data_IF_090269118575
#
_entry.id   IF_090269118575
#
_cell.length_a   1.000
_cell.length_b   1.000
_cell.length_c   1.000
_cell.angle_alpha   90.00
_cell.angle_beta   90.00
_cell.angle_gamma   90.00
#
_symmetry.space_group_name_H-M   'P 1'
#
loop_
_entity.id
_entity.type
_entity.pdbx_description
1 polymer ?
#
# COMPACT_ATOMS: atom_id res chain seq x y z
N UNK A 1 23.67 3.01 3.48
CA UNK A 1 22.83 3.61 2.91
C UNK A 1 21.89 2.57 3.63
N UNK A 2 20.70 2.70 4.57
CA UNK A 2 19.41 1.77 4.93
C UNK A 2 18.58 2.07 4.23
N UNK A 3 17.72 0.95 4.05
CA UNK A 3 16.33 1.05 3.85
C UNK A 3 15.38 2.19 3.91
N UNK A 4 15.70 2.21 5.80
CA UNK A 4 15.06 3.54 6.29
C UNK A 4 15.25 4.77 5.45
N UNK A 5 16.78 4.88 5.34
CA UNK A 5 16.41 6.53 4.49
C UNK A 5 15.68 6.82 3.44
N UNK A 6 15.18 5.43 2.76
CA UNK A 6 14.45 5.68 1.57
C UNK A 6 12.91 5.98 1.89
N UNK A 7 12.36 5.44 3.06
CA UNK A 7 11.49 5.83 3.28
C UNK A 7 10.97 7.23 4.16
N UNK A 8 12.53 7.78 4.73
CA UNK A 8 12.59 9.18 5.65
C UNK A 8 12.73 9.93 4.83
N UNK A 9 13.55 9.96 3.33
CA UNK A 9 14.20 11.12 3.12
C UNK A 9 13.58 11.41 1.36
N UNK A 10 12.35 10.10 1.17
CA UNK A 10 12.35 10.17 -0.35
C UNK A 10 10.76 9.84 -0.27
N UNK A 11 10.51 8.83 0.28
CA UNK A 11 8.66 8.72 0.51
C UNK A 11 7.81 9.86 1.75
N UNK A 12 8.45 9.95 2.95
CA UNK A 12 7.89 10.25 3.62
C UNK A 12 7.86 12.29 3.55
N UNK A 13 8.69 12.75 2.47
CA UNK A 13 8.99 13.75 2.16
C UNK A 13 7.74 14.84 1.95
N UNK A 14 8.30 16.55 2.72
CA UNK A 14 7.18 17.38 2.43
C UNK A 14 7.05 17.09 0.20
N UNK A 15 5.49 17.49 -0.10
CA UNK A 15 5.29 17.80 -1.04
C UNK A 15 4.44 18.74 -1.27
N UNK A 16 4.64 19.85 -1.62
CA UNK A 16 3.89 21.12 -2.21
C UNK A 16 3.27 21.86 -0.35
N UNK A 17 3.62 21.32 1.28
CA UNK A 17 2.76 21.20 1.99
C UNK A 17 2.30 20.27 2.36
N UNK A 18 2.20 19.52 2.26
CA UNK A 18 1.84 17.57 2.20
C UNK A 18 2.83 16.41 2.46
N UNK A 19 2.38 15.59 3.37
CA UNK A 19 3.20 14.34 3.41
C UNK A 19 1.90 13.28 3.14
N UNK A 20 2.72 12.11 3.22
CA UNK A 20 2.21 10.82 3.05
C UNK A 20 1.48 10.59 4.28
N UNK A 21 0.49 10.33 4.42
CA UNK A 21 0.08 9.51 5.79
C UNK A 21 0.82 8.04 6.56
N UNK A 22 1.36 7.22 6.02
CA UNK A 22 1.99 6.39 5.96
C UNK A 22 3.00 5.98 5.07
N UNK A 23 4.32 5.34 5.01
CA UNK A 23 4.97 4.84 4.12
C UNK A 23 5.66 3.37 4.46
N UNK A 24 5.89 2.41 3.23
CA UNK A 24 6.74 1.77 3.59
C UNK A 24 7.69 0.59 2.21
N UNK A 25 8.80 0.10 2.78
CA UNK A 25 9.02 -0.85 1.45
C UNK A 25 8.87 -2.29 2.33
N UNK A 26 7.66 -2.96 1.67
CA UNK A 26 8.01 -4.43 1.72
C UNK A 26 8.98 -5.26 0.68
N UNK A 27 9.29 -6.10 0.67
CA UNK A 27 9.92 -7.43 0.17
C UNK A 27 8.85 -8.21 -0.54
N UNK A 28 8.28 -8.71 -1.40
CA UNK A 28 7.63 -9.58 -1.99
C UNK A 28 7.20 -10.87 -1.48
N UNK A 29 7.84 -11.47 -0.26
CA UNK A 29 7.54 -12.29 0.75
C UNK A 29 6.79 -11.83 1.39
N UNK A 30 6.61 -10.48 1.80
CA UNK A 30 6.12 -9.84 3.12
C UNK A 30 7.18 -9.71 4.29
N UNK A 31 8.16 -9.62 4.10
CA UNK A 31 9.35 -8.95 5.03
C UNK A 31 9.24 -7.35 4.85
N UNK A 32 9.29 -6.71 6.02
CA UNK A 32 9.29 -5.58 6.42
C UNK A 32 10.72 -5.04 6.46
N UNK A 33 11.30 -4.26 5.24
CA UNK A 33 12.73 -3.61 5.04
C UNK A 33 13.00 -2.43 5.78
N UNK A 34 11.72 -1.78 5.99
CA UNK A 34 11.64 0.07 5.99
C UNK A 34 10.10 0.26 6.49
N UNK A 35 9.66 0.88 7.20
CA UNK A 35 8.31 1.25 7.53
C UNK A 35 8.26 2.55 8.14
N UNK A 36 7.24 4.10 8.05
CA UNK A 36 7.20 4.58 8.57
C UNK A 36 6.41 4.77 9.93
N UNK A 37 6.60 5.36 11.07
CA UNK A 37 5.75 4.72 12.36
C UNK A 37 4.42 4.55 12.17
N UNK A 38 3.95 5.64 11.66
CA UNK A 38 2.32 5.78 11.84
C UNK A 38 2.08 4.04 10.33
N UNK A 39 2.58 3.61 9.51
CA UNK A 39 2.18 2.52 9.00
C UNK A 39 1.51 1.36 9.34
N UNK A 40 0.50 1.30 9.29
CA UNK A 40 -0.63 -0.03 9.74
C UNK A 40 0.42 -1.16 9.38
N UNK A 41 -0.21 -2.12 10.73
CA UNK A 41 -0.04 -3.54 10.42
C UNK A 41 -0.78 -4.08 9.91
N UNK A 42 -0.31 -4.88 9.07
CA UNK A 42 -0.96 -5.99 7.88
C UNK A 42 -1.04 -7.17 8.30
N UNK A 43 -1.81 -7.98 7.70
CA UNK A 43 -1.80 -9.25 7.61
C UNK A 43 -0.96 -9.64 6.44
N UNK A 44 -0.46 -11.06 6.75
CA UNK A 44 0.04 -11.72 5.40
C UNK A 44 -0.76 -12.03 3.72
N UNK A 45 -1.82 -12.19 4.27
CA UNK A 45 -2.81 -12.52 3.64
C UNK A 45 -2.99 -11.84 2.03
N UNK A 46 -2.87 -10.25 2.93
CA UNK A 46 -2.86 -8.78 2.25
C UNK A 46 -1.58 -8.75 1.42
N UNK A 47 -0.65 -9.10 1.84
CA UNK A 47 0.75 -8.75 0.81
C UNK A 47 0.08 -9.57 -0.47
N UNK A 48 0.01 -10.90 -0.03
CA UNK A 48 0.11 -12.13 -0.90
C UNK A 48 -0.95 -11.44 -2.39
N UNK A 49 -2.52 -10.96 -0.99
CA UNK A 49 -3.60 -10.49 -2.22
C UNK A 49 -2.97 -9.55 -3.09
N UNK A 50 -2.27 -8.51 -2.75
CA UNK A 50 -1.33 -7.34 -3.75
C UNK A 50 -0.25 -7.79 -4.75
N UNK A 51 1.01 -9.03 -4.30
CA UNK A 51 1.54 -9.80 -5.48
C UNK A 51 0.52 -10.50 -6.17
N UNK A 52 -0.42 -10.97 -5.53
CA UNK A 52 -1.02 -12.35 -7.13
C UNK A 52 -1.77 -10.53 -7.65
N UNK A 53 -2.00 -9.37 -7.54
CA UNK A 53 -2.89 -8.55 -8.56
C UNK A 53 -1.47 -8.15 -9.26
N UNK A 54 0.01 -8.21 -8.70
CA UNK A 54 0.78 -7.60 -9.67
C UNK A 54 1.17 -8.84 -11.27
N UNK A 55 0.72 -10.07 -10.47
CA UNK A 55 1.43 -11.40 -11.45
C UNK A 55 0.02 -11.23 -12.22
N UNK A 56 -1.35 -11.13 -11.65
CA UNK A 56 -2.93 -11.46 -12.41
C UNK A 56 -3.44 -9.90 -12.33
N UNK A 57 -3.12 -9.25 -13.24
CA UNK A 57 -4.07 -7.85 -12.76
C UNK A 57 -5.12 -8.06 -12.70
N UNK A 58 -5.63 -7.41 -11.93
CA UNK A 58 -7.66 -7.31 -11.74
C UNK A 58 -8.24 -8.34 -10.43
N UNK A 59 -7.10 -9.04 -10.18
CA UNK A 59 -7.57 -9.91 -8.77
C UNK A 59 -8.16 -9.56 -7.59
N UNK A 60 -7.14 -8.39 -7.35
CA UNK A 60 -8.27 -6.95 -6.38
C UNK A 60 -9.31 -6.87 -6.41
N UNK A 61 -9.47 -6.22 -7.76
CA UNK A 61 -11.12 -5.31 -8.08
C UNK A 61 -12.29 -5.96 -7.59
N UNK A 62 -12.63 -7.11 -7.94
CA UNK A 62 -13.79 -7.85 -6.96
C UNK A 62 -13.96 -7.93 -5.35
N UNK A 63 -12.74 -7.89 -4.72
CA UNK A 63 -12.91 -8.52 -3.29
C UNK A 63 -12.24 -6.99 -2.76
N UNK A 64 -11.52 -5.62 -3.50
CA UNK A 64 -10.73 -4.36 -2.99
C UNK A 64 -9.83 -4.69 -2.53
N UNK A 65 -8.70 -3.78 -2.57
CA UNK A 65 -7.24 -4.10 -1.74
C UNK A 65 -7.51 -3.49 -0.04
N UNK A 66 -6.74 -4.74 0.53
CA UNK A 66 -6.84 -4.43 1.88
C UNK A 66 -5.54 -4.04 2.73
N UNK A 67 -5.39 -2.99 3.46
CA UNK A 67 -3.91 -2.68 3.61
C UNK A 67 -4.42 -3.01 5.29
N UNK A 68 -4.16 -3.10 6.32
CA UNK A 68 -4.09 -3.15 7.78
C UNK A 68 -5.73 -2.92 8.08
N UNK A 69 -6.31 -4.05 7.59
CA UNK A 69 -7.64 -4.21 7.96
C UNK A 69 -8.79 -2.84 6.92
N UNK A 70 -8.50 -1.81 6.54
CA UNK A 70 -8.84 -1.22 5.44
C UNK A 70 -8.88 -1.84 4.50
N UNK A 71 -10.35 -1.15 4.02
CA UNK A 71 -11.05 -1.55 2.58
C UNK A 71 -10.26 -0.48 1.72
N UNK A 72 -9.88 -0.82 0.21
CA UNK A 72 -9.94 0.49 -0.57
C UNK A 72 -10.30 -0.18 -1.98
N UNK A 73 -11.11 0.82 -2.50
CA UNK A 73 -11.49 0.61 -3.96
C UNK A 73 -10.03 0.69 -4.94
N UNK A 74 -10.27 -0.27 -5.88
CA UNK A 74 -9.23 -0.68 -6.61
C UNK A 74 -9.41 0.48 -8.24
N UNK A 75 -8.81 1.42 -8.00
CA UNK A 75 -8.86 2.19 -9.61
C UNK A 75 -7.68 2.38 -10.85
N UNK A 76 -8.13 2.92 -12.06
CA UNK A 76 -6.82 2.44 -12.79
C UNK A 76 -5.71 2.77 -12.20
N UNK A 77 -4.83 1.78 -12.57
CA UNK A 77 -3.44 1.21 -12.07
C UNK A 77 -2.36 0.91 -13.37
N UNK A 78 -1.23 0.88 -13.42
CA UNK A 78 -0.53 0.43 -14.17
C UNK A 78 -0.11 -1.25 -14.36
N UNK A 79 -0.80 -2.32 -14.95
CA UNK A 79 -0.61 -3.63 -15.13
C UNK A 79 0.82 -3.97 -14.99
N UNK A 80 1.07 -4.87 -13.81
CA UNK A 80 2.27 -5.12 -13.58
C UNK A 80 3.02 -4.40 -12.70
N UNK A 81 3.09 -3.56 -12.52
CA UNK A 81 3.37 -2.20 -12.25
C UNK A 81 3.00 -1.15 -11.13
N UNK A 82 1.72 -0.49 -10.85
CA UNK A 82 1.61 0.00 -10.16
C UNK A 82 0.14 -0.44 -9.81
N UNK A 83 -0.30 -0.63 -8.30
CA UNK A 83 -1.65 -0.78 -7.96
C UNK A 83 -2.48 0.40 -7.51
N UNK A 84 -3.69 0.83 -7.58
CA UNK A 84 -3.71 2.57 -6.87
C UNK A 84 -5.23 1.66 -6.04
N UNK A 85 -5.17 2.24 -4.94
CA UNK A 85 -6.69 2.07 -4.29
C UNK A 85 -7.02 3.50 -3.61
N UNK A 86 -8.63 3.54 -3.41
CA UNK A 86 -9.38 5.00 -2.96
C UNK A 86 -10.02 4.23 -1.82
N UNK A 87 -9.62 4.81 -0.80
CA UNK A 87 -10.65 4.86 0.64
C UNK A 87 -11.66 5.13 0.33
N UNK A 88 -12.83 4.09 0.33
CA UNK A 88 -14.66 4.37 0.33
C UNK A 88 -14.75 5.08 1.81
N UNK A 89 -15.23 5.70 1.88
CA UNK A 89 -16.47 6.61 3.17
C UNK A 89 -17.16 5.77 3.04
N UNK A 90 -17.30 4.70 3.67
CA UNK A 90 -18.75 4.02 3.76
C UNK A 90 -19.68 4.73 4.64
N UNK A 91 -19.98 5.88 4.98
CA UNK A 91 -21.17 6.77 6.04
C UNK A 91 -22.09 5.20 5.86
N UNK A 92 -22.01 4.82 7.55
CA UNK A 92 -22.98 4.03 8.51
C UNK A 92 -24.23 4.85 8.00
N UNK A 93 -25.26 4.40 7.63
CA UNK A 93 -26.21 5.48 8.15
C UNK A 93 -26.43 4.35 9.58
#
# INVERSE_FOLDING_TARGET
>A
MSWQTYVDDHLMCEIEGNHLSAAAIIGHDGSVWAQSATFPQFKPEEITGIMNDFNEPGTLAPTGLYLGGTKYMVIQGEPGAVIRGKKVMINSL
#
